data_IF_067134878621
#
_entry.id   IF_067134878621
#
_cell.length_a   1.000
_cell.length_b   1.000
_cell.length_c   1.000
_cell.angle_alpha   90.00
_cell.angle_beta   90.00
_cell.angle_gamma   90.00
#
_symmetry.space_group_name_H-M   'P 1'
#
loop_
_entity.id
_entity.type
_entity.pdbx_description
1 polymer ?
#
# COMPACT_ATOMS: atom_id res chain seq x y z
N UNK A 1 -14.42 24.03 -14.24
CA UNK A 1 -13.65 23.30 -15.22
C UNK A 1 -11.96 22.38 -15.03
N UNK A 2 -12.30 20.73 -14.77
CA UNK A 2 -11.20 20.44 -14.36
C UNK A 2 -10.17 20.67 -15.23
N UNK A 3 -8.80 20.95 -14.89
CA UNK A 3 -7.47 21.22 -15.44
C UNK A 3 -6.51 20.40 -16.14
N UNK A 4 -7.12 20.66 -17.95
CA UNK A 4 -6.50 19.76 -18.55
C UNK A 4 -5.18 18.95 -18.35
N UNK A 5 -5.23 17.64 -18.65
CA UNK A 5 -4.36 16.88 -18.03
C UNK A 5 -3.05 16.49 -19.00
N UNK A 6 -1.99 16.62 -18.67
CA UNK A 6 -0.59 16.62 -19.53
C UNK A 6 -0.71 15.23 -20.47
N UNK A 7 -1.23 14.65 -20.07
CA UNK A 7 -1.17 13.13 -20.96
C UNK A 7 -2.28 13.08 -20.74
N UNK A 8 -3.36 12.51 -22.42
CA UNK A 8 -4.40 11.67 -22.38
C UNK A 8 -4.67 10.38 -21.79
N UNK A 9 -6.21 9.97 -21.16
CA UNK A 9 -6.04 8.63 -20.54
C UNK A 9 -5.60 7.38 -21.52
N UNK A 10 -6.24 7.64 -22.59
CA UNK A 10 -5.43 6.67 -24.00
C UNK A 10 -4.00 6.15 -23.89
N UNK A 11 -3.21 7.40 -23.40
CA UNK A 11 -1.73 7.65 -23.80
C UNK A 11 -1.46 6.62 -22.43
N UNK A 12 -1.74 6.96 -21.02
CA UNK A 12 -1.50 6.88 -20.04
C UNK A 12 -1.81 5.05 -20.08
N UNK A 13 -2.97 3.95 -20.89
CA UNK A 13 -3.30 3.24 -20.40
C UNK A 13 -2.75 2.08 -22.09
N UNK A 14 -2.15 2.43 -22.54
CA UNK A 14 -1.44 1.97 -23.79
C UNK A 14 -0.38 2.30 -23.20
N UNK A 15 0.42 3.37 -22.75
CA UNK A 15 1.98 3.08 -22.37
C UNK A 15 2.33 1.89 -21.10
N UNK A 16 1.30 1.82 -20.09
CA UNK A 16 0.74 0.80 -19.35
C UNK A 16 1.47 -0.55 -19.63
N UNK A 17 0.21 -0.89 -20.74
CA UNK A 17 0.28 -1.93 -21.50
C UNK A 17 1.39 -1.90 -22.04
N UNK A 18 1.94 -1.50 -22.63
CA UNK A 18 3.27 -1.82 -23.62
C UNK A 18 4.66 -2.49 -22.31
N UNK A 19 4.43 -1.95 -20.98
CA UNK A 19 5.40 -1.82 -20.02
C UNK A 19 5.11 -3.31 -19.74
N UNK A 20 3.71 -3.97 -19.79
CA UNK A 20 3.40 -5.65 -19.27
C UNK A 20 4.37 -6.08 -20.36
N UNK A 21 3.29 -5.65 -21.37
CA UNK A 21 4.20 -6.89 -22.54
C UNK A 21 5.74 -6.89 -22.87
N UNK A 22 6.03 -5.88 -22.81
CA UNK A 22 7.55 -6.22 -22.77
C UNK A 22 8.21 -6.98 -21.38
N UNK A 23 8.04 -6.74 -20.21
CA UNK A 23 7.92 -7.31 -19.20
C UNK A 23 7.65 -8.78 -19.04
N UNK A 24 6.80 -9.19 -20.13
CA UNK A 24 6.14 -10.78 -19.82
C UNK A 24 7.56 -11.36 -21.13
N UNK A 25 7.18 -10.62 -21.75
CA UNK A 25 8.43 -11.19 -23.58
C UNK A 25 9.88 -11.55 -22.31
N UNK A 26 10.26 -10.41 -21.95
CA UNK A 26 11.54 -10.81 -21.84
C UNK A 26 11.83 -11.22 -20.42
N UNK A 27 10.95 -11.91 -19.33
CA UNK A 27 10.74 -12.58 -18.45
C UNK A 27 11.48 -11.58 -16.89
N UNK A 28 11.21 -10.28 -17.56
CA UNK A 28 11.57 -9.02 -16.10
C UNK A 28 13.04 -7.84 -16.53
N UNK A 29 12.79 -7.71 -18.04
CA UNK A 29 13.56 -6.43 -18.62
C UNK A 29 13.64 -5.45 -17.68
N UNK A 30 15.14 -5.28 -16.43
CA UNK A 30 15.66 -4.06 -16.47
C UNK A 30 15.18 -3.03 -17.49
N UNK A 31 14.50 -1.68 -17.48
CA UNK A 31 14.52 -0.39 -18.28
C UNK A 31 13.23 -0.57 -19.85
N UNK A 32 12.28 -1.31 -19.02
CA UNK A 32 10.99 -1.91 -19.77
C UNK A 32 10.64 -0.06 -19.63
N UNK A 33 10.69 0.20 -18.14
CA UNK A 33 9.56 1.52 -18.21
C UNK A 33 10.48 2.80 -19.08
N UNK A 34 11.77 2.65 -18.85
CA UNK A 34 12.41 3.35 -19.52
C UNK A 34 12.68 3.93 -21.06
N UNK A 35 12.54 2.59 -21.72
CA UNK A 35 12.38 2.15 -22.69
C UNK A 35 11.02 2.62 -23.59
N UNK A 36 9.95 2.55 -23.08
CA UNK A 36 8.68 3.05 -23.26
C UNK A 36 8.18 4.58 -23.17
N UNK A 37 9.02 5.03 -22.45
CA UNK A 37 9.01 6.81 -21.56
C UNK A 37 9.51 7.26 -22.81
N UNK A 38 10.71 6.73 -23.14
CA UNK A 38 11.47 7.77 -24.04
C UNK A 38 10.12 7.59 -25.66
N UNK A 39 10.08 6.05 -26.24
CA UNK A 39 9.07 5.77 -27.39
C UNK A 39 8.24 6.86 -27.53
N UNK A 40 7.36 7.14 -26.11
CA UNK A 40 5.99 7.86 -25.92
C UNK A 40 6.25 9.74 -25.91
N UNK A 41 7.70 9.63 -25.52
CA UNK A 41 8.01 11.38 -25.10
C UNK A 41 7.02 11.52 -23.54
N UNK A 42 7.61 10.10 -22.66
CA UNK A 42 6.67 10.39 -21.48
C UNK A 42 7.95 10.72 -20.21
N UNK A 43 7.70 11.43 -19.03
CA UNK A 43 8.54 11.38 -18.22
C UNK A 43 8.68 10.14 -17.37
N UNK A 44 9.70 9.73 -17.37
CA UNK A 44 9.88 8.19 -16.77
C UNK A 44 9.41 7.87 -15.50
N UNK A 45 9.02 9.17 -14.40
CA UNK A 45 8.46 8.94 -13.10
C UNK A 45 7.13 8.76 -13.33
N UNK A 46 6.47 9.58 -14.27
CA UNK A 46 4.94 9.64 -14.41
C UNK A 46 4.51 8.17 -15.01
N UNK A 47 5.45 7.61 -15.88
CA UNK A 47 5.02 6.30 -16.31
C UNK A 47 5.35 5.03 -15.46
N UNK A 48 6.45 5.43 -14.56
CA UNK A 48 6.67 4.60 -13.43
C UNK A 48 5.53 4.68 -12.33
N UNK A 49 5.12 5.20 -11.95
CA UNK A 49 4.02 5.97 -10.61
C UNK A 49 2.59 4.79 -11.76
N UNK A 50 2.59 5.19 -12.61
CA UNK A 50 1.07 4.42 -13.41
C UNK A 50 1.36 3.17 -13.62
N UNK A 51 2.47 2.67 -13.79
CA UNK A 51 2.41 1.27 -14.23
C UNK A 51 2.49 0.68 -12.75
N UNK A 52 3.63 1.00 -11.34
CA UNK A 52 3.11 0.67 -9.87
C UNK A 52 1.81 1.03 -9.19
N UNK A 53 1.12 1.81 -9.99
CA UNK A 53 -0.57 1.58 -9.90
C UNK A 53 -1.03 0.50 -10.21
N UNK A 54 -1.39 0.10 -11.32
CA UNK A 54 -1.57 -0.71 -12.02
C UNK A 54 -0.94 -2.39 -11.79
N UNK A 55 0.05 -2.53 -11.05
CA UNK A 55 0.65 -3.46 -10.28
C UNK A 55 -0.24 -3.46 -9.46
N UNK A 56 -0.34 -2.35 -8.27
CA UNK A 56 -1.03 -2.57 -7.27
C UNK A 56 -2.74 -2.77 -7.42
N UNK A 57 -3.43 -2.18 -8.63
CA UNK A 57 -4.69 -2.42 -9.20
C UNK A 57 -4.98 -3.74 -9.57
N UNK A 58 -4.14 -4.30 -9.80
CA UNK A 58 -4.35 -5.76 -10.32
C UNK A 58 -3.74 -6.86 -9.21
N UNK A 59 -2.94 -6.66 -8.58
CA UNK A 59 -3.29 -7.37 -7.16
C UNK A 59 -4.50 -7.39 -6.35
N UNK A 60 -5.31 -5.99 -6.66
CA UNK A 60 -6.39 -6.46 -5.60
C UNK A 60 -7.45 -6.84 -6.34
N UNK A 61 -7.39 -6.87 -7.40
CA UNK A 61 -8.15 -7.83 -7.97
C UNK A 61 -8.40 -8.93 -7.95
N UNK A 62 -7.19 -9.96 -8.02
CA UNK A 62 -6.81 -11.24 -7.36
C UNK A 62 -6.85 -11.70 -6.35
N UNK A 63 -6.71 -10.40 -4.82
CA UNK A 63 -7.01 -10.79 -3.73
C UNK A 63 -8.80 -10.91 -3.66
N UNK A 64 -9.11 -9.65 -4.07
CA UNK A 64 -10.96 -9.64 -3.89
C UNK A 64 -11.42 -11.20 -4.64
N UNK A 65 -11.05 -11.42 -6.15
CA UNK A 65 -11.46 -12.99 -6.36
C UNK A 65 -11.25 -13.70 -5.75
N UNK A 66 -10.03 -13.56 -5.21
CA UNK A 66 -10.04 -15.00 -4.29
C UNK A 66 -10.78 -15.12 -3.35
N UNK A 67 -10.94 -13.99 -2.14
CA UNK A 67 -10.91 -13.99 -1.02
C UNK A 67 -12.79 -13.43 -1.03
N UNK A 68 -13.28 -13.03 -1.30
CA UNK A 68 -14.63 -11.92 -1.42
C UNK A 68 -14.63 -10.69 -1.02
N UNK A 69 -13.43 -10.26 -0.36
CA UNK A 69 -12.90 -9.09 0.12
C UNK A 69 -12.80 -8.01 -0.45
N UNK A 70 -13.89 -7.24 -0.54
CA UNK A 70 -13.24 -5.99 -0.92
C UNK A 70 -12.25 -5.32 -0.23
N UNK A 71 -11.96 -4.26 -1.24
CA UNK A 71 -10.52 -3.84 -1.00
C UNK A 71 -10.32 -2.35 -1.34
N UNK A 72 -10.74 -1.29 -0.62
CA UNK A 72 -10.38 0.14 -0.43
C UNK A 72 -9.44 0.71 0.02
N UNK A 73 -8.70 1.91 -0.62
CA UNK A 73 -7.72 2.92 -0.83
C UNK A 73 -8.37 4.31 -0.24
N UNK A 74 -7.26 4.56 0.49
CA UNK A 74 -7.27 6.38 0.57
C UNK A 74 -6.70 6.94 -0.74
N UNK A 75 -7.51 8.09 -0.76
CA UNK A 75 -7.49 9.21 -1.79
C UNK A 75 -6.14 9.82 -1.27
N UNK A 76 -5.74 9.79 -2.65
CA UNK A 76 -4.45 10.47 -3.04
C UNK A 76 -4.10 12.02 -1.69
N UNK A 77 -3.14 12.27 -1.15
CA UNK A 77 -2.68 13.73 0.10
C UNK A 77 -4.45 13.42 0.98
N UNK A 78 -4.87 12.30 1.33
CA UNK A 78 -6.15 12.35 1.99
C UNK A 78 -5.61 11.40 3.47
N UNK A 79 -4.67 12.16 4.33
CA UNK A 79 -3.92 11.21 5.79
C UNK A 79 -5.54 10.84 6.59
N UNK A 80 -6.12 11.31 6.99
CA UNK A 80 -7.13 11.37 7.44
C UNK A 80 -8.21 10.04 7.50
N UNK A 81 -8.63 9.69 5.94
CA UNK A 81 -8.37 8.66 5.76
C UNK A 81 -7.78 7.26 6.18
N UNK A 82 -6.70 7.21 7.01
CA UNK A 82 -5.55 6.46 7.31
C UNK A 82 -5.59 6.47 8.87
N UNK A 83 -6.76 7.42 9.42
CA UNK A 83 -6.58 7.93 10.78
C UNK A 83 -5.87 6.73 12.22
N UNK A 84 -6.69 5.70 11.94
CA UNK A 84 -6.21 4.16 12.83
C UNK A 84 -4.79 3.73 12.56
N UNK A 85 -4.10 3.81 11.36
CA UNK A 85 -3.01 3.68 10.97
C UNK A 85 -2.08 4.20 11.54
N UNK A 86 -2.41 5.58 11.40
CA UNK A 86 -1.69 6.55 12.45
C UNK A 86 -1.49 6.37 13.34
N UNK A 87 -2.72 6.87 14.07
CA UNK A 87 -2.36 6.22 15.80
C UNK A 87 -2.13 4.69 16.48
N UNK A 88 -2.12 3.82 15.35
CA UNK A 88 -1.40 2.47 15.47
C UNK A 88 0.15 2.84 15.87
N UNK A 89 0.59 3.92 14.36
CA UNK A 89 1.57 3.73 13.98
C UNK A 89 2.43 4.66 15.51
N UNK A 90 2.12 5.81 16.05
CA UNK A 90 2.22 6.38 17.12
C UNK A 90 2.55 5.66 18.41
N UNK A 91 1.59 4.46 18.36
CA UNK A 91 1.75 3.52 19.52
C UNK A 91 2.87 2.40 19.59
N UNK A 92 3.14 2.05 18.54
CA UNK A 92 4.04 1.08 18.21
C UNK A 92 5.81 2.48 18.25
N UNK A 93 5.75 3.21 17.80
CA UNK A 93 6.67 4.13 18.15
C UNK A 93 7.10 4.79 19.61
N UNK A 94 6.19 4.09 20.45
CA UNK A 94 6.33 3.91 22.36
C UNK A 94 7.46 2.73 22.53
N UNK A 95 7.73 2.14 21.51
CA UNK A 95 8.60 0.56 21.76
C UNK A 95 9.26 0.17 20.87
N UNK A 96 9.11 1.52 19.77
CA UNK A 96 10.24 0.89 18.24
C UNK A 96 10.16 2.17 17.71
N UNK A 97 11.22 2.96 18.66
CA UNK A 97 11.23 4.45 17.88
C UNK A 97 11.66 4.19 16.21
N UNK A 98 11.89 4.83 15.59
CA UNK A 98 12.47 5.28 14.05
C UNK A 98 13.71 4.98 14.47
N UNK A 99 13.61 4.25 13.22
CA UNK A 99 15.42 3.67 13.04
C UNK A 99 16.14 2.69 14.40
N UNK A 100 15.17 2.20 14.72
CA UNK A 100 15.21 0.87 15.83
C UNK A 100 15.73 -0.22 14.69
N UNK A 101 16.79 -0.86 14.80
CA UNK A 101 17.35 -2.34 14.17
C UNK A 101 15.85 -3.59 14.94
N UNK A 102 15.30 -3.70 14.13
CA UNK A 102 14.78 -4.76 14.43
C UNK A 102 15.09 -6.56 14.12
N UNK A 103 16.39 -6.40 13.52
CA UNK A 103 16.78 -7.43 13.45
C UNK A 103 17.75 -8.29 14.99
N UNK A 104 17.54 -7.35 15.62
CA UNK A 104 17.93 -7.82 17.33
C UNK A 104 17.13 -8.04 18.30
N UNK A 105 15.30 -7.79 17.43
CA UNK A 105 14.57 -8.97 18.43
C UNK A 105 14.40 -9.88 17.94
N UNK A 106 13.76 -10.93 18.67
CA UNK A 106 13.34 -12.15 18.40
C UNK A 106 12.32 -11.95 18.40
N UNK A 107 11.31 -12.93 17.27
CA UNK A 107 9.94 -12.92 17.25
C UNK A 107 9.15 -12.97 18.27
N UNK A 108 9.53 -13.71 19.61
CA UNK A 108 8.64 -13.90 21.15
C UNK A 108 9.35 -12.05 21.44
N UNK A 109 10.15 -11.05 21.84
CA UNK A 109 10.18 -10.26 21.68
C UNK A 109 8.73 -8.57 20.86
N UNK A 110 8.57 -9.37 19.74
CA UNK A 110 7.47 -8.75 18.78
C UNK A 110 6.07 -8.87 19.24
N UNK A 111 6.26 -10.61 19.36
CA UNK A 111 5.01 -11.05 19.92
C UNK A 111 4.69 -10.86 21.04
N UNK A 112 5.40 -10.49 21.82
CA UNK A 112 5.15 -9.83 23.29
C UNK A 112 4.86 -8.19 23.32
N UNK A 113 5.27 -7.45 22.80
CA UNK A 113 5.09 -6.34 22.09
C UNK A 113 3.44 -6.33 21.80
N UNK A 114 3.38 -7.18 20.60
CA UNK A 114 2.21 -6.92 20.14
C UNK A 114 1.12 -7.12 21.09
N UNK A 115 1.50 -8.54 22.25
CA UNK A 115 0.68 -8.80 23.06
C UNK A 115 -0.08 -7.41 23.81
N UNK A 116 1.08 -6.79 24.58
CA UNK A 116 1.09 -5.49 24.57
C UNK A 116 0.65 -4.23 24.74
N UNK A 117 0.30 -4.37 23.16
CA UNK A 117 -0.24 -3.40 22.45
C UNK A 117 -1.67 -3.42 21.78
N UNK A 118 -2.45 -5.16 22.28
CA UNK A 118 -3.45 -5.39 22.02
C UNK A 118 -4.25 -5.80 23.29
N UNK A 119 -3.52 -5.85 24.46
CA UNK A 119 -4.31 -5.24 25.75
C UNK A 119 -3.97 -4.21 26.31
N UNK A 120 -3.89 -3.33 25.65
CA UNK A 120 -4.03 -1.36 25.87
C UNK A 120 -5.09 -0.93 25.55
N UNK A 121 -6.19 -0.48 26.78
CA UNK A 121 -7.25 -0.07 26.48
C UNK A 121 -7.78 1.09 25.39
N UNK A 122 -8.58 1.24 24.59
CA UNK A 122 -8.83 2.27 23.41
C UNK A 122 -9.94 3.26 23.95
N UNK A 123 -9.75 4.15 23.60
CA UNK A 123 -11.21 5.23 23.95
C UNK A 123 -11.78 5.01 23.23
N UNK A 124 -11.58 4.63 21.71
CA UNK A 124 -12.88 4.35 20.55
C UNK A 124 -13.40 3.47 20.85
N UNK A 125 -12.86 2.24 21.84
CA UNK A 125 -13.52 1.12 22.03
C UNK A 125 -13.99 1.11 23.65
N UNK A 126 -14.43 2.26 23.92
CA UNK A 126 -15.02 2.27 25.73
C UNK A 126 -14.17 2.12 26.54
N UNK A 127 -13.23 2.20 26.50
CA UNK A 127 -11.88 1.40 27.24
C UNK A 127 -11.53 0.03 27.48
N UNK A 128 -12.12 -0.65 26.20
CA UNK A 128 -11.96 -1.77 25.98
C UNK A 128 -10.53 -1.98 25.53
N UNK A 129 -9.92 -3.37 25.47
CA UNK A 129 -8.69 -3.70 24.85
C UNK A 129 -9.26 -4.00 23.46
N UNK A 130 -8.38 -3.99 22.40
CA UNK A 130 -8.08 -4.73 20.78
C UNK A 130 -8.73 -6.21 20.97
N UNK A 131 -8.09 -6.81 21.91
CA UNK A 131 -7.93 -8.19 22.37
C UNK A 131 -9.50 -8.50 22.58
N UNK A 132 -10.15 -7.88 24.03
CA UNK A 132 -11.27 -8.50 24.64
C UNK A 132 -12.61 -7.69 23.29
N UNK A 133 -12.58 -6.85 22.39
CA UNK A 133 -13.00 -6.47 21.29
C UNK A 133 -13.43 -7.82 20.15
N UNK A 134 -12.42 -8.15 19.80
CA UNK A 134 -11.76 -9.20 18.43
C UNK A 134 -12.87 -10.82 19.60
N UNK A 135 -12.74 -11.21 20.64
CA UNK A 135 -13.04 -12.17 21.30
C UNK A 135 -14.50 -11.92 21.45
N UNK A 136 -15.16 -10.67 21.33
CA UNK A 136 -16.56 -10.30 21.32
C UNK A 136 -17.08 -10.57 20.06
N UNK A 137 -16.27 -10.71 18.90
CA UNK A 137 -17.19 -10.71 18.02
C UNK A 137 -17.41 -12.73 17.62
N UNK A 138 -18.59 -12.59 17.27
CA UNK A 138 -18.55 -14.43 16.47
C UNK A 138 -18.09 -14.69 15.55
#
# INVERSE_FOLDING_TARGET
MPAPRKYPQELRERAVRMVFEIREQSGHAPGAIARVAQQLGIHREALRSWVRQAEVDAGHRLLTEATGVDVFFAAPRSPWQRGTNENTNKLIRQYLPKGTDLSLYSQADLDALAARLNDRPRKCLDYRTPAQRVALTP
#
